data_IF_330927083652
#
_entry.id   IF_330927083652
#
_cell.length_a   1.000
_cell.length_b   1.000
_cell.length_c   1.000
_cell.angle_alpha   90.00
_cell.angle_beta   90.00
_cell.angle_gamma   90.00
#
_symmetry.space_group_name_H-M   'P 1'
#
loop_
_entity.id
_entity.type
_entity.pdbx_description
1 polymer ?
#
# COMPACT_ATOMS: atom_id res chain seq x y z
N UNK A 1 17.62 13.21 30.52
CA UNK A 1 17.98 12.84 28.91
C UNK A 1 17.08 11.99 28.24
N UNK A 2 16.09 11.02 28.79
CA UNK A 2 15.56 10.15 27.96
C UNK A 2 14.35 10.71 27.70
N UNK A 3 13.51 11.36 27.48
CA UNK A 3 12.11 12.16 26.75
C UNK A 3 12.64 12.45 25.61
N UNK A 4 13.50 13.65 25.45
CA UNK A 4 14.12 14.06 24.00
C UNK A 4 14.58 13.02 23.01
N UNK A 5 14.74 11.98 23.44
CA UNK A 5 15.41 10.97 22.35
C UNK A 5 14.26 9.98 22.09
N UNK A 6 13.35 9.42 23.17
CA UNK A 6 11.85 8.96 22.95
C UNK A 6 10.87 9.86 21.80
N UNK A 7 10.71 11.21 22.20
CA UNK A 7 10.18 12.13 21.13
C UNK A 7 10.18 11.48 19.61
N UNK A 8 12.09 11.90 19.31
CA UNK A 8 12.34 11.81 18.23
C UNK A 8 12.44 10.39 17.27
N UNK A 9 12.68 9.72 17.85
CA UNK A 9 12.58 8.54 17.35
C UNK A 9 10.60 7.97 17.35
N UNK A 10 9.74 8.51 18.30
CA UNK A 10 8.55 8.28 17.84
C UNK A 10 7.53 8.88 16.53
N UNK A 11 8.27 10.14 16.38
CA UNK A 11 7.72 10.83 15.26
C UNK A 11 8.47 10.52 13.97
N UNK A 12 10.28 10.04 13.86
CA UNK A 12 10.57 9.07 12.83
C UNK A 12 9.72 7.59 12.08
N UNK A 13 9.49 7.42 13.38
CA UNK A 13 8.91 5.80 13.20
C UNK A 13 6.85 5.88 12.59
N UNK A 14 6.52 7.26 13.26
CA UNK A 14 5.09 7.47 12.95
C UNK A 14 5.16 8.31 11.61
N UNK A 15 6.01 8.82 11.16
CA UNK A 15 6.08 9.20 9.91
C UNK A 15 6.51 8.35 8.90
N UNK A 16 7.29 7.41 8.72
CA UNK A 16 8.38 5.89 8.06
C UNK A 16 6.60 5.32 7.90
N UNK A 17 6.22 4.90 8.84
CA UNK A 17 4.98 4.17 9.25
C UNK A 17 3.67 5.01 8.28
N UNK A 18 3.46 6.12 8.66
CA UNK A 18 2.57 6.89 7.41
C UNK A 18 2.77 7.00 6.50
N UNK A 19 4.18 7.35 5.70
CA UNK A 19 4.55 7.36 4.30
C UNK A 19 3.97 5.76 3.81
N UNK A 20 4.88 4.70 4.14
CA UNK A 20 4.68 3.60 3.77
C UNK A 20 3.22 2.59 3.37
N UNK A 21 2.48 3.31 3.99
CA UNK A 21 0.93 2.96 4.46
C UNK A 21 -0.17 3.94 3.35
N UNK A 22 0.32 5.15 3.50
CA UNK A 22 0.25 5.98 2.67
C UNK A 22 0.49 5.47 0.82
N UNK A 23 1.82 4.86 0.83
CA UNK A 23 2.02 4.54 -0.28
C UNK A 23 1.71 3.25 -1.00
N UNK A 24 1.57 2.41 -0.26
CA UNK A 24 0.32 1.48 -0.01
C UNK A 24 -0.97 1.55 -0.56
N UNK A 25 -1.58 2.48 0.01
CA UNK A 25 -2.91 2.08 0.14
C UNK A 25 -3.07 3.36 -1.27
N UNK A 26 -1.95 4.18 -2.13
CA UNK A 26 -1.89 4.37 -3.31
C UNK A 26 -1.61 3.52 -4.27
N UNK A 27 -1.20 2.48 -3.94
CA UNK A 27 -0.63 1.86 -5.25
C UNK A 27 -2.15 0.42 -5.42
N UNK A 28 -3.13 -0.08 -3.84
CA UNK A 28 -3.92 -0.93 -3.79
C UNK A 28 -4.94 0.13 -4.95
N UNK A 29 -5.20 2.11 -4.57
CA UNK A 29 -6.38 2.12 -5.34
C UNK A 29 -5.82 2.28 -6.77
N UNK A 30 -4.61 2.22 -7.28
CA UNK A 30 -4.13 2.11 -8.81
C UNK A 30 -4.06 0.75 -9.22
N UNK A 31 -4.01 -0.20 -8.12
CA UNK A 31 -4.37 -1.65 -9.21
C UNK A 31 -6.06 -1.62 -8.92
N UNK A 32 -6.94 -1.57 -8.27
CA UNK A 32 -7.81 -1.14 -8.65
C UNK A 32 -8.44 -0.56 -9.65
N UNK A 33 -8.27 0.80 -10.08
CA UNK A 33 -8.52 1.26 -11.46
C UNK A 33 -7.91 0.35 -12.44
N UNK A 34 -6.88 -0.43 -12.34
CA UNK A 34 -5.92 -0.74 -13.64
C UNK A 34 -7.41 -2.16 -13.80
N UNK A 35 -7.57 -2.74 -12.98
CA UNK A 35 -9.18 -3.98 -13.05
C UNK A 35 -9.80 -3.70 -13.83
N UNK A 36 -10.17 -2.49 -13.45
CA UNK A 36 -11.55 -1.60 -13.93
C UNK A 36 -11.87 -1.42 -15.46
N UNK A 37 -10.54 -0.59 -15.62
CA UNK A 37 -9.99 -0.52 -16.94
C UNK A 37 -9.80 -1.95 -17.77
N UNK A 38 -10.19 -2.58 -16.99
CA UNK A 38 -10.34 -4.04 -17.94
C UNK A 38 -8.52 -4.77 -18.20
N UNK A 39 -7.55 -4.23 -17.66
CA UNK A 39 -6.11 -4.85 -17.36
C UNK A 39 -6.16 -6.35 -16.61
N UNK A 40 -5.23 -7.23 -17.14
CA UNK A 40 -5.21 -8.62 -16.23
C UNK A 40 -4.17 -8.59 -15.08
N UNK A 41 -4.46 -9.36 -14.46
CA UNK A 41 -3.56 -9.73 -13.16
C UNK A 41 -2.28 -9.33 -13.69
N UNK A 42 -1.77 -10.48 -14.51
CA UNK A 42 -0.38 -10.75 -15.23
C UNK A 42 0.22 -9.24 -15.88
N UNK A 43 -0.47 -8.14 -16.29
CA UNK A 43 0.08 -7.02 -16.65
C UNK A 43 0.53 -6.37 -15.64
N UNK A 44 -0.33 -6.20 -14.60
CA UNK A 44 -0.67 -4.89 -13.68
C UNK A 44 0.89 -5.84 -12.46
N UNK A 45 0.60 -7.61 -12.84
CA UNK A 45 1.76 -7.75 -11.74
C UNK A 45 3.33 -7.46 -12.12
N UNK A 46 3.39 -6.74 -13.81
CA UNK A 46 4.94 -6.61 -13.88
C UNK A 46 5.05 -5.11 -13.43
N UNK A 47 4.40 -4.39 -12.93
CA UNK A 47 4.50 -2.71 -12.26
C UNK A 47 4.38 -3.10 -10.40
N UNK A 48 3.33 -3.72 -10.15
CA UNK A 48 2.95 -4.01 -8.64
C UNK A 48 3.28 -5.58 -8.11
N UNK A 49 3.31 -5.97 -6.68
CA UNK A 49 3.77 -6.99 -6.21
C UNK A 49 2.56 -7.84 -6.54
N UNK A 50 2.71 -9.16 -6.63
CA UNK A 50 1.53 -10.30 -6.43
C UNK A 50 0.85 -9.74 -5.47
N UNK A 51 1.54 -9.76 -4.42
CA UNK A 51 0.24 -9.82 -2.91
C UNK A 51 -0.26 -8.63 -2.80
N UNK A 52 0.18 -7.25 -3.42
CA UNK A 52 -1.23 -6.08 -3.80
C UNK A 52 -2.10 -6.34 -4.19
N UNK A 53 -1.43 -7.09 -5.75
CA UNK A 53 -2.83 -7.63 -6.97
C UNK A 53 -3.75 -8.12 -6.08
N UNK A 54 -3.35 -9.56 -5.81
CA UNK A 54 -4.29 -9.99 -4.71
C UNK A 54 -4.89 -10.01 -3.46
N UNK A 55 -4.19 -9.06 -2.72
CA UNK A 55 -5.13 -8.22 -1.72
C UNK A 55 -6.36 -7.40 -2.72
N UNK A 56 -6.49 -7.15 -3.64
CA UNK A 56 -7.43 -5.87 -4.42
C UNK A 56 -8.12 -7.13 -4.80
N UNK A 57 -7.91 -7.94 -5.57
CA UNK A 57 -8.58 -9.28 -5.91
C UNK A 57 -9.69 -9.25 -4.86
N UNK A 58 -8.81 -10.02 -3.55
CA UNK A 58 -9.74 -10.51 -2.85
C UNK A 58 -10.71 -9.49 -2.50
N UNK A 59 -11.02 -8.21 -2.12
CA UNK A 59 -11.16 -7.47 -1.30
C UNK A 59 -12.56 -7.17 -2.80
N UNK A 60 -12.40 -7.07 -3.67
CA UNK A 60 -13.39 -6.73 -4.95
C UNK A 60 -13.97 -8.00 -4.60
N UNK A 61 -13.68 -9.02 -4.74
CA UNK A 61 -14.87 -10.09 -4.73
C UNK A 61 -15.34 -10.77 -3.54
N UNK A 62 -15.45 -10.11 -2.84
CA UNK A 62 -16.17 -9.71 -1.04
C UNK A 62 -17.60 -8.84 -1.29
N UNK A 63 -17.66 -8.55 -2.73
CA UNK A 63 -19.33 -7.58 -2.76
C UNK A 63 -19.92 -8.05 -3.77
#
# INVERSE_FOLDING_TARGET
AGIEEGRKTGIAEGRKAGITEGIIEGDLRAIRNMLDLGLSEEQISQKYSKELVEQVLQETTKI
#
